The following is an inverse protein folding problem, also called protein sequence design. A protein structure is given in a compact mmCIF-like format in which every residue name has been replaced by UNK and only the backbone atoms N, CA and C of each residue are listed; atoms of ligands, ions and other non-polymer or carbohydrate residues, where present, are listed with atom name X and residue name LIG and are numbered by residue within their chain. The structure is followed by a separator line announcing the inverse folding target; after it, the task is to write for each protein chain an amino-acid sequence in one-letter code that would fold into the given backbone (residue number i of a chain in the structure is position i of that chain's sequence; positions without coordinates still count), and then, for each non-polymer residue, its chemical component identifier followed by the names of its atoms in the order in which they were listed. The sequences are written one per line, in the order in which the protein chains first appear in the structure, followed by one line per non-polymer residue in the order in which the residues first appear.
data_IF_237148719546
#
_entry.id   IF_237148719546
#
_cell.length_a   1.000
_cell.length_b   1.000
_cell.length_c   1.000
_cell.angle_alpha   90.00
_cell.angle_beta   90.00
_cell.angle_gamma   90.00
#
_symmetry.space_group_name_H-M   'P 1'
#
loop_
_entity.id
_entity.type
_entity.pdbx_description
1 polymer ?
#
# COMPACT_ATOMS: atom_id res chain seq x y z
N UNK A 1 15.05 -18.40 2.45
CA UNK A 1 15.66 -16.86 2.21
C UNK A 1 14.95 -16.07 1.92
N UNK A 2 14.11 -15.30 2.07
CA UNK A 2 12.33 -14.50 2.09
C UNK A 2 13.40 -13.28 0.96
N UNK A 3 13.12 -13.83 -0.41
CA UNK A 3 13.43 -12.54 -1.43
C UNK A 3 12.29 -11.73 -1.44
N UNK A 4 12.33 -10.62 -0.05
CA UNK A 4 11.73 -9.53 0.23
C UNK A 4 12.33 -8.51 -0.23
N UNK A 5 11.20 -8.14 -1.21
CA UNK A 5 12.09 -6.32 -1.61
C UNK A 5 12.12 -6.04 0.31
N UNK A 6 13.22 -4.74 -0.33
CA UNK A 6 13.39 -3.85 0.61
C UNK A 6 13.03 -2.42 1.25
N UNK A 7 12.20 -1.76 2.34
CA UNK A 7 11.76 -0.65 2.40
C UNK A 7 12.15 0.05 1.55
N UNK A 8 13.67 0.30 1.69
CA UNK A 8 15.00 1.20 0.53
C UNK A 8 14.41 1.17 -0.91
N UNK A 9 14.39 0.38 -1.22
CA UNK A 9 13.82 -0.66 -2.55
C UNK A 9 12.43 0.12 -2.90
N UNK A 10 11.23 -0.20 -1.74
CA UNK A 10 10.00 0.93 -2.26
C UNK A 10 9.81 2.35 -2.16
N UNK A 11 10.59 2.73 -1.17
CA UNK A 11 10.87 4.17 -0.97
C UNK A 11 11.59 4.66 -2.46
N UNK A 12 12.01 3.96 -3.04
CA UNK A 12 13.20 4.34 -4.67
C UNK A 12 12.41 4.04 -5.59
N UNK A 13 11.23 3.37 -5.34
CA UNK A 13 10.54 2.59 -6.38
C UNK A 13 9.13 3.99 -7.00
N UNK A 14 8.76 4.43 -8.16
CA UNK A 14 7.72 5.34 -8.37
C UNK A 14 6.19 4.54 -7.66
N UNK A 15 6.05 5.61 -7.34
CA UNK A 15 4.66 5.41 -6.77
C UNK A 15 3.76 4.62 -7.01
N UNK A 16 3.72 3.98 -8.56
CA UNK A 16 3.03 3.63 -9.32
C UNK A 16 3.15 2.09 -9.35
N UNK A 17 4.79 1.86 -9.24
CA UNK A 17 4.97 0.33 -8.84
C UNK A 17 4.88 0.31 -7.07
N UNK A 18 4.69 1.17 -6.32
CA UNK A 18 4.82 0.68 -5.05
C UNK A 18 3.13 0.45 -4.58
N UNK A 19 2.15 1.13 -5.70
CA UNK A 19 0.81 0.87 -5.20
C UNK A 19 0.79 -0.76 -5.93
N UNK A 20 1.05 -1.04 -7.16
CA UNK A 20 0.92 -2.12 -7.89
C UNK A 20 1.52 -3.40 -6.74
N UNK A 21 3.04 -2.93 -5.92
CA UNK A 21 3.31 -4.14 -5.20
C UNK A 21 2.58 -4.04 -4.15
N UNK A 22 1.72 -2.77 -3.16
CA UNK A 22 1.01 -3.01 -2.28
C UNK A 22 -0.34 -4.06 -2.59
N UNK A 23 -0.80 -3.89 -3.46
CA UNK A 23 -2.15 -4.55 -3.99
C UNK A 23 -1.68 -5.65 -4.49
N UNK A 24 -0.44 -6.19 -4.83
CA UNK A 24 -0.24 -7.54 -4.70
C UNK A 24 0.02 -8.59 -4.02
N UNK A 25 0.92 -7.72 -2.34
CA UNK A 25 1.48 -8.43 -1.59
C UNK A 25 1.29 -8.12 -0.30
N UNK A 26 -0.08 -6.70 -0.43
CA UNK A 26 -0.67 -6.96 0.99
C UNK A 26 -1.84 -6.98 1.11
N UNK A 27 -2.33 -7.63 2.72
CA UNK A 27 -3.65 -7.87 2.75
C UNK A 27 -5.07 -6.94 2.49
N UNK A 28 -6.13 -7.04 2.15
CA UNK A 28 -7.26 -6.33 2.27
C UNK A 28 -7.15 -5.18 3.63
N UNK A 29 -6.91 -5.94 4.14
CA UNK A 29 -7.28 -4.89 5.63
C UNK A 29 -6.00 -4.17 5.95
N UNK A 30 -4.75 -4.19 5.33
CA UNK A 30 -3.71 -3.11 5.22
C UNK A 30 -4.62 -2.03 3.98
N UNK A 31 -4.42 -2.65 3.32
CA UNK A 31 -4.98 -1.35 2.36
C UNK A 31 -6.29 -0.38 2.28
N UNK A 32 -7.00 -1.29 3.24
CA UNK A 32 -8.32 -0.25 4.11
C UNK A 32 -7.73 0.23 4.93
N UNK A 33 -6.87 0.05 5.51
CA UNK A 33 -6.41 0.76 6.43
C UNK A 33 -5.33 2.15 6.11
N UNK A 34 -4.65 1.66 5.21
CA UNK A 34 -3.68 2.99 4.02
C UNK A 34 -4.79 4.17 3.78
N UNK A 35 -6.12 3.34 3.22
CA UNK A 35 -7.31 4.38 2.42
C UNK A 35 -8.23 4.80 3.48
N UNK A 36 -8.04 4.26 4.98
CA UNK A 36 -9.06 4.88 5.73
C UNK A 36 -10.21 4.14 5.44
N UNK A 37 -10.69 3.26 4.67
CA UNK A 37 -11.75 3.00 4.79
C UNK A 37 -11.82 1.38 5.24
N UNK A 38 -13.35 1.30 4.82
CA UNK A 38 -13.81 -0.55 6.17
C UNK A 38 -13.17 -1.16 5.20
N UNK A 39 -12.75 -2.18 4.85
CA UNK A 39 -12.29 -3.83 4.65
C UNK A 39 -13.04 -3.93 3.25
N UNK A 40 -14.20 -4.17 3.82
CA UNK A 40 -15.68 -4.40 2.80
C UNK A 40 -15.83 -3.44 1.53
N UNK A 41 -15.63 -2.39 1.82
CA UNK A 41 -15.82 -1.30 1.01
C UNK A 41 -14.17 -1.32 -0.08
N UNK A 42 -13.66 -1.41 0.69
CA UNK A 42 -12.61 -1.92 -0.48
C UNK A 42 -12.19 -2.97 -1.13
N UNK A 43 -12.69 -4.04 -0.76
CA UNK A 43 -12.62 -4.80 -2.04
C UNK A 43 -13.89 -4.76 -2.51
N UNK A 44 -14.69 -4.02 -2.65
CA UNK A 44 -15.70 -3.58 -3.11
C UNK A 44 -15.61 -2.98 -4.70
N UNK A 45 -14.08 -2.20 -4.32
CA UNK A 45 -13.84 -1.51 -5.32
C UNK A 45 -13.14 -2.23 -6.60
N UNK A 46 -12.98 -1.76 -8.02
CA UNK A 46 -12.81 -2.14 -8.68
C UNK A 46 -10.71 -2.30 -8.92
N UNK A 47 -10.11 -2.55 -9.48
CA UNK A 47 -8.61 -2.85 -9.46
C UNK A 47 -8.16 -0.80 -9.49
N UNK A 48 -9.03 -0.47 -10.65
CA UNK A 48 -8.63 1.43 -11.10
C UNK A 48 -8.56 2.12 -9.96
N UNK A 49 -10.31 1.66 -9.32
CA UNK A 49 -10.75 2.50 -8.04
C UNK A 49 -9.73 2.17 -6.78
N UNK A 50 -9.30 1.15 -6.66
CA UNK A 50 -8.30 0.90 -5.93
C UNK A 50 -6.95 1.31 -5.69
N UNK A 51 -5.99 1.49 -7.04
CA UNK A 51 -4.89 1.88 -7.51
C UNK A 51 -5.44 3.79 -7.05
N UNK A 52 -5.97 4.12 -7.60
CA UNK A 52 -6.39 5.80 -7.37
C UNK A 52 -6.98 6.04 -5.66
N UNK A 53 -7.24 4.92 -5.08
CA UNK A 53 -7.61 5.54 -3.69
C UNK A 53 -6.17 5.48 -2.88
N UNK A 54 -5.89 4.04 -3.70
CA UNK A 54 -4.48 3.94 -2.78
C UNK A 54 -3.17 5.37 -2.89
N UNK A 55 -3.12 5.86 -4.13
CA UNK A 55 -2.35 7.41 -5.11
C UNK A 55 -3.08 8.46 -3.88
N UNK A 56 -4.21 8.13 -3.83
CA UNK A 56 -4.59 9.69 -3.12
C UNK A 56 -4.31 9.66 -1.60
N UNK A 57 -4.63 8.50 -1.20
CA UNK A 57 -4.28 8.30 0.54
C UNK A 57 -2.89 8.45 1.03
N UNK A 58 -1.88 7.85 0.00
CA UNK A 58 -0.20 8.17 -0.05
C UNK A 58 -0.09 9.31 0.03
N UNK A 59 -0.50 10.21 -1.13
CA UNK A 59 -0.13 11.90 -1.31
C UNK A 59 -0.66 12.52 -0.23
N UNK A 60 -1.85 12.65 0.73
CA UNK A 60 -2.01 13.09 2.04
C UNK A 60 -1.73 12.51 3.22
N UNK A 61 -0.74 11.23 3.09
CA UNK A 61 0.12 10.76 4.25
C UNK A 61 1.04 11.01 4.46
N UNK A 62 1.30 11.32 6.06
CA UNK A 62 2.78 11.93 6.58
C UNK A 62 3.69 10.92 6.36
N UNK A 63 4.99 11.37 6.02
CA UNK A 63 6.23 10.08 5.25
C UNK A 63 6.39 9.16 6.36
N UNK A 64 6.14 10.08 7.71
CA UNK A 64 6.19 8.63 8.62
C UNK A 64 5.16 7.68 8.94
N UNK A 65 4.05 7.98 8.74
CA UNK A 65 3.03 6.94 8.55
C UNK A 65 2.65 5.93 7.12
N UNK A 66 3.28 6.43 6.04
CA UNK A 66 3.85 5.53 5.03
C UNK A 66 5.03 5.25 5.21
N UNK A 67 5.64 5.09 6.02
CA UNK A 67 6.84 4.51 6.18
C UNK A 67 6.21 3.03 7.30
N UNK A 68 6.06 3.31 8.30
CA UNK A 68 5.45 2.40 8.91
C UNK A 68 4.18 1.13 8.53
N UNK A 69 3.11 2.04 7.17
CA UNK A 69 2.98 0.96 6.46
C UNK A 69 4.12 -0.13 5.10
N UNK A 70 4.50 0.66 4.72
CA UNK A 70 5.80 -0.23 4.14
C UNK A 70 6.50 -1.34 4.82
N UNK A 71 7.07 -1.02 6.26
CA UNK A 71 7.34 -1.74 7.61
C UNK A 71 6.63 -3.09 7.61
N UNK A 72 5.25 -2.74 7.57
CA UNK A 72 4.29 -3.77 7.77
C UNK A 72 4.25 -4.90 6.73
N UNK A 73 4.68 -3.93 5.32
CA UNK A 73 4.65 -4.79 4.27
C UNK A 73 5.47 -5.96 4.22
N UNK A 74 6.92 -5.07 4.66
CA UNK A 74 7.63 -6.52 4.31
C UNK A 74 7.94 -7.28 5.73
N UNK A 75 7.25 -7.15 6.57
CA UNK A 75 7.22 -7.95 7.99
C UNK A 75 6.22 -9.14 7.55
N UNK A 76 5.08 -8.79 6.55
CA UNK A 76 4.10 -10.17 6.60
C UNK A 76 4.84 -11.17 5.17
#
# INVERSE_FOLDING_TARGET
MSDGISIWALKKMPLQQVIQYIMQHSAPDLQARMTNMQESDFEALSPDQAEDRLRDAISRMSEEKYTDYLLELIDE
#
